data_IF_102653873345
#
_entry.id   IF_102653873345
#
_cell.length_a   1.000
_cell.length_b   1.000
_cell.length_c   1.000
_cell.angle_alpha   90.00
_cell.angle_beta   90.00
_cell.angle_gamma   90.00
#
_symmetry.space_group_name_H-M   'P 1'
#
loop_
_entity.id
_entity.type
_entity.pdbx_description
1 polymer ?
#
# COMPACT_ATOMS: atom_id res chain seq x y z
N UNK A 1 34.03 -7.66 -8.11
CA UNK A 1 32.61 -8.56 -8.08
C UNK A 1 32.70 -9.01 -6.33
N UNK A 2 33.66 -9.22 -5.44
CA UNK A 2 33.87 -9.37 -4.38
C UNK A 2 32.70 -8.71 -3.50
N UNK A 3 32.16 -7.32 -3.36
CA UNK A 3 32.14 -5.89 -2.94
C UNK A 3 30.53 -7.02 -3.02
N UNK A 4 29.87 -6.74 -4.06
CA UNK A 4 28.37 -7.08 -4.46
C UNK A 4 28.14 -8.44 -3.25
N UNK A 5 28.82 -9.85 -3.48
CA UNK A 5 28.82 -10.70 -2.64
C UNK A 5 28.98 -10.48 -1.36
N UNK A 6 29.84 -9.72 -0.71
CA UNK A 6 29.63 -9.18 0.75
C UNK A 6 28.64 -8.47 1.00
N UNK A 7 27.88 -7.95 0.47
CA UNK A 7 26.80 -7.08 0.67
C UNK A 7 25.95 -7.60 0.78
N UNK A 8 25.62 -8.77 -0.37
CA UNK A 8 24.52 -9.54 -0.37
C UNK A 8 24.59 -10.41 0.85
N UNK A 9 25.66 -11.37 1.30
CA UNK A 9 26.06 -11.95 2.75
C UNK A 9 25.72 -10.50 4.12
N UNK A 10 25.95 -9.53 4.27
CA UNK A 10 25.54 -8.94 5.02
C UNK A 10 24.12 -8.94 5.21
N UNK A 11 23.54 -8.05 4.27
CA UNK A 11 21.79 -7.59 4.47
C UNK A 11 21.33 -9.19 4.49
N UNK A 12 21.72 -10.78 4.56
CA UNK A 12 20.90 -11.53 4.71
C UNK A 12 20.96 -11.59 6.43
N UNK A 13 22.38 -11.27 7.12
CA UNK A 13 23.16 -11.66 8.56
C UNK A 13 22.10 -10.12 8.90
N UNK A 14 21.42 -9.40 8.48
CA UNK A 14 20.74 -7.74 9.41
C UNK A 14 19.33 -8.00 8.56
N UNK A 15 18.79 -9.04 8.93
CA UNK A 15 16.96 -8.85 8.64
C UNK A 15 16.33 -8.32 9.59
N UNK A 16 16.88 -7.87 10.92
CA UNK A 16 15.99 -7.14 11.94
C UNK A 16 16.03 -5.88 11.79
N UNK A 17 17.22 -5.41 10.88
CA UNK A 17 17.10 -3.91 10.46
C UNK A 17 15.91 -3.70 9.00
N UNK A 18 14.57 -2.33 8.94
CA UNK A 18 14.21 -2.73 8.26
C UNK A 18 14.16 -2.37 6.94
N UNK A 19 15.07 -1.60 7.01
CA UNK A 19 15.83 -1.12 5.36
C UNK A 19 16.47 -2.23 5.02
N UNK A 20 17.57 -3.12 6.01
CA UNK A 20 18.13 -3.96 4.46
C UNK A 20 17.13 -5.48 4.83
N UNK A 21 16.04 -5.74 5.50
CA UNK A 21 15.19 -6.51 5.51
C UNK A 21 14.12 -6.06 3.79
N UNK A 22 13.89 -5.05 3.58
CA UNK A 22 13.18 -4.74 2.10
C UNK A 22 13.99 -4.46 1.07
N UNK A 23 15.53 -4.06 1.48
CA UNK A 23 16.05 -4.23 0.19
C UNK A 23 16.43 -5.41 -0.27
N UNK A 24 16.44 -6.40 1.30
CA UNK A 24 16.40 -8.04 0.40
C UNK A 24 15.18 -8.21 0.13
N UNK A 25 14.47 -7.98 0.32
CA UNK A 25 12.52 -8.11 -0.70
C UNK A 25 13.09 -7.77 -2.14
N UNK A 26 13.45 -6.00 -2.36
CA UNK A 26 13.88 -5.82 -3.48
C UNK A 26 14.74 -7.11 -4.15
N UNK A 27 15.85 -7.25 -3.82
CA UNK A 27 17.01 -8.39 -4.50
C UNK A 27 16.26 -9.43 -4.92
N UNK A 28 15.21 -10.13 -4.15
CA UNK A 28 14.79 -11.06 -4.50
C UNK A 28 13.36 -11.15 -4.93
N UNK A 29 13.17 -10.43 -5.72
CA UNK A 29 12.63 -9.72 -6.47
C UNK A 29 10.62 -10.18 -5.99
N UNK A 30 10.70 -10.39 -4.68
CA UNK A 30 9.23 -10.50 -3.65
C UNK A 30 8.55 -8.99 -3.42
N UNK A 31 9.47 -8.22 -3.94
CA UNK A 31 8.17 -6.79 -3.90
C UNK A 31 9.13 -5.81 -5.02
N UNK A 32 8.48 -5.05 -5.59
CA UNK A 32 9.02 -3.45 -6.44
C UNK A 32 9.74 -2.72 -5.50
N UNK A 33 10.78 -1.80 -6.10
CA UNK A 33 11.03 -0.60 -5.61
C UNK A 33 9.88 0.60 -5.37
N UNK A 34 8.90 0.40 -6.34
CA UNK A 34 7.60 1.02 -5.81
C UNK A 34 6.75 1.25 -4.76
N UNK A 35 6.81 -0.39 -4.03
CA UNK A 35 6.57 -0.15 -2.77
C UNK A 35 6.68 0.46 -1.30
N UNK A 36 8.53 0.15 -1.63
CA UNK A 36 9.22 1.00 -0.83
C UNK A 36 9.38 3.02 -0.85
N UNK A 37 9.22 3.18 -2.11
CA UNK A 37 9.24 4.49 -2.39
C UNK A 37 8.00 5.30 -1.97
N UNK A 38 6.76 4.22 -2.04
CA UNK A 38 5.24 4.41 -1.72
C UNK A 38 5.37 4.62 -0.68
N UNK A 39 5.37 3.52 0.52
CA UNK A 39 5.86 3.76 1.75
C UNK A 39 6.08 4.62 2.57
N UNK A 40 7.42 5.24 1.90
CA UNK A 40 8.18 6.55 2.48
C UNK A 40 7.40 7.99 2.17
N UNK A 41 6.63 7.58 0.91
CA UNK A 41 6.01 8.80 0.34
C UNK A 41 4.86 8.92 1.36
N UNK A 42 4.03 7.77 1.95
CA UNK A 42 3.09 7.87 2.82
C UNK A 42 3.13 8.31 3.79
N UNK A 43 4.54 7.69 4.51
CA UNK A 43 5.25 8.64 5.68
C UNK A 43 5.27 9.78 5.80
N UNK A 44 6.09 10.16 4.86
CA UNK A 44 6.62 11.72 4.45
C UNK A 44 5.27 12.49 4.67
N UNK A 45 4.06 12.36 3.58
CA UNK A 45 2.94 13.16 3.98
C UNK A 45 2.03 13.14 5.04
N UNK A 46 2.02 12.04 5.84
CA UNK A 46 1.91 12.23 7.28
C UNK A 46 2.19 13.18 8.21
N UNK A 47 3.31 12.95 8.20
CA UNK A 47 4.12 13.64 8.59
C UNK A 47 3.91 15.37 8.28
N UNK A 48 3.86 15.42 7.25
CA UNK A 48 3.51 16.25 6.56
C UNK A 48 2.33 17.09 7.26
N UNK A 49 1.55 16.52 7.35
CA UNK A 49 -0.05 16.89 7.92
C UNK A 49 -0.20 17.02 9.23
N UNK A 50 0.74 16.45 10.00
CA UNK A 50 0.83 16.61 11.37
C UNK A 50 1.95 17.81 11.93
N UNK A 51 2.67 18.17 11.29
CA UNK A 51 3.23 19.01 11.02
C UNK A 51 2.46 20.57 10.89
N UNK A 52 1.50 20.73 10.04
CA UNK A 52 0.52 21.64 9.49
C UNK A 52 -0.29 22.36 10.88
N UNK A 53 -1.11 21.16 11.34
CA UNK A 53 -1.86 20.91 12.49
C UNK A 53 -1.01 21.49 13.57
N UNK A 54 0.21 21.31 13.51
CA UNK A 54 1.09 21.89 15.11
C UNK A 54 1.66 22.81 14.92
N UNK A 55 0.33 24.41 14.78
CA UNK A 55 0.87 25.48 14.69
C UNK A 55 1.88 25.73 15.44
N UNK A 56 2.33 25.53 17.02
CA UNK A 56 3.56 25.78 17.48
C UNK A 56 4.70 25.40 17.17
N UNK A 57 4.62 24.18 16.47
CA UNK A 57 5.97 23.73 15.68
C UNK A 57 6.83 23.10 17.17
N UNK A 58 6.04 22.64 18.10
CA UNK A 58 6.56 21.99 19.51
C UNK A 58 6.78 20.79 19.28
N UNK A 59 6.29 20.01 18.58
CA UNK A 59 6.49 18.41 18.21
C UNK A 59 5.38 17.97 18.73
N UNK A 60 4.10 18.67 19.41
CA UNK A 60 3.27 18.15 20.18
C UNK A 60 1.47 18.25 19.35
N UNK A 61 0.67 17.40 19.45
CA UNK A 61 -0.53 17.51 18.79
C UNK A 61 -1.38 16.62 20.04
N UNK A 62 -2.77 16.87 19.95
CA UNK A 62 -3.88 16.53 20.81
C UNK A 62 -4.35 14.94 20.30
N UNK A 63 -4.76 14.39 20.38
CA UNK A 63 -5.27 12.82 20.46
C UNK A 63 -6.73 12.78 19.13
N UNK A 64 -6.81 13.95 19.77
CA UNK A 64 -8.21 14.35 18.79
C UNK A 64 -7.42 15.26 16.98
N UNK A 65 -6.79 16.04 17.42
CA UNK A 65 -5.76 16.16 16.17
C UNK A 65 -4.99 15.20 15.51
N UNK A 66 -4.48 14.14 16.12
CA UNK A 66 -4.16 12.93 15.65
C UNK A 66 -5.08 11.92 14.83
N UNK A 67 -5.97 12.06 15.16
CA UNK A 67 -7.63 11.33 14.59
C UNK A 67 -7.95 11.51 13.89
N UNK A 68 -8.37 13.31 13.93
CA UNK A 68 -8.77 14.01 12.36
C UNK A 68 -7.43 14.05 11.66
N UNK A 69 -6.26 13.85 11.67
CA UNK A 69 -4.99 13.80 10.52
C UNK A 69 -5.10 12.79 10.00
N UNK A 70 -5.73 11.43 10.96
CA UNK A 70 -5.22 10.28 10.18
C UNK A 70 -6.69 10.16 9.18
N UNK A 71 -7.70 10.52 9.54
CA UNK A 71 -9.10 10.46 8.91
C UNK A 71 -9.05 11.46 8.12
N UNK A 72 -8.22 12.31 7.67
CA UNK A 72 -8.24 13.87 6.30
C UNK A 72 -7.24 12.80 5.86
N UNK A 73 -6.16 12.24 6.15
CA UNK A 73 -4.93 11.20 4.88
C UNK A 73 -5.55 9.90 4.49
N UNK A 74 -6.27 9.40 5.32
CA UNK A 74 -6.69 8.18 4.86
C UNK A 74 -8.02 7.80 5.21
N UNK A 75 -9.01 8.89 3.71
CA UNK A 75 -10.26 8.61 3.77
C UNK A 75 -11.12 7.67 3.71
N UNK A 76 -10.40 6.51 2.93
CA UNK A 76 -10.78 5.18 2.85
C UNK A 76 -10.35 4.00 4.06
N UNK A 77 -9.69 4.35 5.05
CA UNK A 77 -9.74 3.40 5.95
C UNK A 77 -11.30 3.19 7.10
N UNK A 78 -11.51 2.09 6.98
CA UNK A 78 -12.04 1.96 8.49
C UNK A 78 -12.03 2.57 9.60
N UNK A 79 -13.06 2.42 10.39
CA UNK A 79 -12.79 3.34 11.45
C UNK A 79 -11.95 2.42 12.56
N UNK A 80 -12.32 1.07 12.96
CA UNK A 80 -11.61 0.25 13.52
C UNK A 80 -9.80 0.35 13.17
N UNK A 81 -9.63 0.73 11.65
CA UNK A 81 -7.86 0.94 11.22
C UNK A 81 -7.76 1.98 11.59
N UNK A 82 -8.43 2.95 11.59
CA UNK A 82 -7.79 4.31 12.24
C UNK A 82 -7.54 4.35 13.84
N UNK A 83 -8.30 3.31 14.82
CA UNK A 83 -8.24 3.06 15.87
C UNK A 83 -6.77 2.34 16.31
N UNK A 84 -6.53 1.32 15.46
CA UNK A 84 -5.67 0.58 15.00
C UNK A 84 -4.35 1.35 15.80
N UNK A 85 -4.39 2.31 14.72
CA UNK A 85 -3.28 3.31 14.54
C UNK A 85 -3.30 4.17 15.53
N UNK A 86 -4.26 4.79 15.72
CA UNK A 86 -4.61 5.28 17.42
C UNK A 86 -3.27 5.19 18.25
N UNK A 87 -3.97 3.56 18.73
CA UNK A 87 -3.25 2.59 19.73
C UNK A 87 -2.22 2.55 19.88
N UNK A 88 -1.34 2.14 18.18
CA UNK A 88 0.03 2.34 17.50
C UNK A 88 0.83 3.25 17.98
N UNK A 89 0.08 4.57 17.81
CA UNK A 89 0.35 6.13 18.50
C UNK A 89 -0.01 6.13 20.08
N UNK A 90 0.14 5.26 20.47
CA UNK A 90 0.16 5.80 22.30
C UNK A 90 -1.26 6.16 22.57
N UNK A 91 -2.55 5.79 21.95
CA UNK A 91 -3.55 6.12 22.50
C UNK A 91 -4.30 4.46 23.32
N UNK A 92 -4.78 5.08 25.38
CA UNK A 92 -5.17 3.72 25.27
C UNK A 92 -6.62 4.24 25.93
N UNK A 93 -7.66 3.28 26.41
CA UNK A 93 -9.08 3.67 26.64
C UNK A 93 -8.94 4.47 27.84
N UNK A 94 -8.17 4.69 28.53
CA UNK A 94 -8.40 6.09 29.49
C UNK A 94 -7.96 7.09 29.20
N UNK A 95 -6.83 7.27 27.79
CA UNK A 95 -7.04 8.57 27.39
C UNK A 95 -7.87 9.52 27.05
N UNK A 96 -7.47 10.82 27.59
CA UNK A 96 -8.30 12.13 27.20
C UNK A 96 -8.24 12.53 25.36
N UNK A 97 -9.12 13.00 25.25
CA UNK A 97 -9.13 13.25 23.60
C UNK A 97 -7.74 14.88 23.54
N UNK A 98 -7.96 15.40 24.68
CA UNK A 98 -6.90 16.72 25.36
C UNK A 98 -5.55 16.05 25.24
N UNK A 99 -5.32 15.10 25.64
CA UNK A 99 -3.84 14.85 26.12
C UNK A 99 -2.73 14.75 24.99
N UNK A 100 -1.62 15.19 25.30
CA UNK A 100 -0.36 15.35 24.62
C UNK A 100 0.18 13.85 24.17
N UNK A 101 0.40 13.93 22.84
CA UNK A 101 0.84 12.97 22.06
C UNK A 101 2.17 13.55 21.37
N UNK A 102 3.65 13.63 21.61
CA UNK A 102 4.93 13.65 20.73
C UNK A 102 4.79 12.56 19.39
N UNK A 103 4.27 13.61 17.80
CA UNK A 103 3.97 13.02 17.49
C UNK A 103 5.38 12.74 16.04
N UNK A 104 6.38 13.46 17.01
CA UNK A 104 7.62 13.26 16.39
C UNK A 104 8.37 11.68 16.64
N UNK A 105 8.10 11.65 18.12
CA UNK A 105 8.54 10.14 18.28
C UNK A 105 7.97 8.82 17.48
N UNK A 106 6.91 9.10 16.78
CA UNK A 106 6.20 8.04 15.93
C UNK A 106 7.01 7.75 15.15
N UNK A 107 7.88 8.71 14.80
CA UNK A 107 8.49 7.96 13.04
C UNK A 107 10.27 8.06 13.54
N UNK A 108 10.44 7.58 14.57
CA UNK A 108 11.61 7.68 14.78
C UNK A 108 12.02 6.25 14.54
N UNK A 109 13.65 5.55 14.27
CA UNK A 109 13.71 4.57 14.45
C UNK A 109 14.39 4.15 15.84
N UNK A 110 14.67 2.64 16.02
CA UNK A 110 15.26 2.66 17.52
C UNK A 110 17.29 2.02 17.29
N UNK A 111 17.78 1.93 18.05
CA UNK A 111 19.58 1.36 17.84
C UNK A 111 19.18 0.64 16.80
N UNK A 112 18.77 -0.51 16.68
CA UNK A 112 18.83 -1.43 15.40
C UNK A 112 18.37 -0.83 14.18
N UNK A 113 17.91 0.24 14.22
CA UNK A 113 17.05 0.35 12.73
C UNK A 113 15.66 -0.05 12.49
N UNK A 114 14.94 -0.35 13.84
CA UNK A 114 13.75 -0.84 13.64
C UNK A 114 12.83 0.45 13.41
N UNK A 115 11.70 0.31 12.62
CA UNK A 115 10.50 1.79 12.60
C UNK A 115 9.56 1.35 14.24
N UNK A 116 9.21 2.33 14.93
CA UNK A 116 8.39 2.80 15.84
C UNK A 116 7.28 1.55 15.44
N UNK A 117 6.28 1.62 16.69
CA UNK A 117 4.81 0.86 16.60
C UNK A 117 4.24 1.35 15.26
N UNK A 118 3.68 2.88 15.47
CA UNK A 118 3.13 3.14 14.60
C UNK A 118 3.29 3.30 13.26
N UNK A 119 4.59 3.39 12.72
CA UNK A 119 4.85 3.10 11.12
C UNK A 119 4.76 1.32 10.89
N UNK A 120 5.25 0.52 11.69
CA UNK A 120 5.03 -0.96 11.35
C UNK A 120 3.24 -1.09 11.35
N UNK A 121 2.70 -0.61 11.80
CA UNK A 121 1.03 -0.49 11.88
C UNK A 121 0.41 0.10 10.96
N UNK A 122 1.13 1.13 10.29
CA UNK A 122 1.13 1.08 8.61
C UNK A 122 1.30 0.84 7.32
N UNK A 123 1.95 -0.26 7.54
CA UNK A 123 3.01 -0.80 6.79
C UNK A 123 2.26 -1.99 6.74
N UNK A 124 2.14 -2.99 7.78
CA UNK A 124 1.10 -3.28 7.97
C UNK A 124 -0.57 -3.46 7.45
N UNK A 125 -1.17 -2.82 7.95
CA UNK A 125 -2.38 -1.83 7.31
C UNK A 125 -2.16 -2.23 5.78
N UNK A 126 -1.02 -1.44 5.42
CA UNK A 126 -1.46 -1.55 3.60
C UNK A 126 -1.26 -2.64 3.31
N UNK A 127 -0.38 -3.95 3.48
CA UNK A 127 -0.02 -4.99 2.95
C UNK A 127 -1.72 -5.73 3.11
N UNK A 128 -1.94 -5.70 4.50
CA UNK A 128 -3.65 -6.46 4.12
C UNK A 128 -4.70 -5.73 2.98
N UNK A 129 -4.68 -4.24 3.18
CA UNK A 129 -6.02 -3.56 2.34
C UNK A 129 -5.18 -4.21 0.55
N UNK A 130 -3.79 -4.22 0.42
CA UNK A 130 -3.62 -5.17 -0.85
C UNK A 130 -3.39 -6.10 -1.02
N UNK A 131 -3.92 -7.04 -0.07
CA UNK A 131 -4.10 -8.56 -0.29
C UNK A 131 -5.60 -8.51 -0.61
N UNK A 132 -6.39 -7.72 0.38
CA UNK A 132 -7.68 -7.89 0.30
C UNK A 132 -8.27 -7.26 -0.96
N UNK A 133 -7.41 -6.14 -1.63
CA UNK A 133 -7.91 -5.89 -3.02
C UNK A 133 -7.32 -6.36 -4.09
N UNK A 134 -6.27 -7.51 -4.09
CA UNK A 134 -6.26 -8.61 -4.69
C UNK A 134 -7.05 -9.75 -4.49
N UNK A 135 -7.56 -10.26 -3.43
CA UNK A 135 -8.68 -11.45 -3.21
C UNK A 135 -10.52 -10.91 -3.79
N UNK A 136 -10.41 -9.50 -3.65
CA UNK A 136 -11.63 -8.62 -4.37
C UNK A 136 -11.80 -9.00 -6.64
N UNK A 137 -10.47 -8.63 -6.89
CA UNK A 137 -9.89 -9.01 -7.88
C UNK A 137 -10.44 -10.33 -8.49
N UNK A 138 -9.71 -11.36 -7.92
CA UNK A 138 -9.72 -12.77 -7.62
C UNK A 138 -11.38 -13.19 -8.02
N UNK A 139 -11.87 -12.63 -6.86
CA UNK A 139 -13.53 -12.66 -6.80
C UNK A 139 -14.58 -12.44 -8.06
N UNK A 140 -13.92 -11.12 -8.40
CA UNK A 140 -15.16 -10.47 -9.71
C UNK A 140 -14.48 -11.06 -10.88
N UNK A 141 -13.21 -11.57 -11.22
CA UNK A 141 -13.04 -12.21 -12.23
C UNK A 141 -13.53 -13.43 -12.17
N UNK A 142 -13.95 -14.23 -11.25
CA UNK A 142 -14.61 -15.43 -10.99
C UNK A 142 -13.71 -16.54 -11.80
N UNK A 143 -12.56 -16.67 -12.02
CA UNK A 143 -11.57 -17.47 -12.45
C UNK A 143 -10.90 -18.38 -11.36
N UNK A 144 -10.68 -19.83 -11.81
CA UNK A 144 -9.35 -20.31 -11.40
C UNK A 144 -7.94 -19.98 -11.66
N UNK A 145 -7.23 -20.44 -10.66
CA UNK A 145 -5.73 -19.70 -10.47
C UNK A 145 -5.06 -20.68 -11.76
N UNK A 146 -5.46 -21.48 -12.55
CA UNK A 146 -4.77 -22.17 -13.54
C UNK A 146 -5.56 -21.52 -14.68
N UNK A 147 -6.58 -20.86 -14.75
CA UNK A 147 -7.26 -20.74 -16.06
C UNK A 147 -7.13 -19.51 -16.52
N UNK A 148 -7.01 -19.16 -17.94
CA UNK A 148 -6.27 -17.53 -18.64
C UNK A 148 -7.13 -16.84 -18.34
N UNK A 149 -6.55 -16.06 -18.12
CA UNK A 149 -7.35 -14.19 -17.65
C UNK A 149 -6.90 -13.40 -19.14
N UNK A 150 -7.87 -12.43 -19.94
CA UNK A 150 -7.16 -11.84 -21.14
C UNK A 150 -7.07 -10.43 -19.98
N UNK A 151 -6.33 -9.41 -21.05
CA UNK A 151 -6.01 -8.04 -20.70
C UNK A 151 -7.24 -7.48 -20.72
N UNK A 152 -8.03 -7.24 -21.47
CA UNK A 152 -9.34 -6.66 -21.36
C UNK A 152 -9.89 -7.57 -20.64
N UNK A 153 -10.25 -8.21 -20.27
CA UNK A 153 -11.08 -9.33 -19.44
C UNK A 153 -10.64 -8.45 -17.68
N UNK A 154 -8.56 -8.11 -17.46
CA UNK A 154 -8.46 -7.74 -15.82
C UNK A 154 -8.91 -6.25 -16.44
N UNK A 155 -9.09 -5.73 -17.31
CA UNK A 155 -9.27 -4.60 -17.50
C UNK A 155 -10.63 -4.10 -17.01
N UNK A 156 -11.66 -4.62 -17.44
CA UNK A 156 -12.91 -4.46 -17.06
C UNK A 156 -12.80 -4.65 -15.75
N UNK A 157 -12.51 -5.76 -15.13
CA UNK A 157 -12.54 -5.93 -13.58
C UNK A 157 -12.32 -5.07 -12.85
N UNK A 158 -11.00 -5.02 -12.81
CA UNK A 158 -10.23 -3.24 -12.25
C UNK A 158 -11.26 -2.10 -12.36
N UNK A 159 -11.74 -2.00 -13.20
CA UNK A 159 -12.80 -0.88 -13.47
C UNK A 159 -13.86 -1.08 -12.70
N UNK A 160 -14.43 -2.28 -12.67
CA UNK A 160 -15.77 -2.48 -11.90
C UNK A 160 -15.21 -2.49 -10.67
N UNK A 161 -14.32 -2.98 -9.93
CA UNK A 161 -14.19 -2.87 -8.51
C UNK A 161 -13.50 -1.21 -7.77
N UNK A 162 -12.76 -0.66 -8.86
CA UNK A 162 -12.23 0.50 -8.84
C UNK A 162 -12.83 1.47 -9.31
N UNK A 163 -13.59 1.99 -9.35
CA UNK A 163 -13.93 2.86 -10.22
C UNK A 163 -13.29 4.44 -10.76
N UNK A 164 -12.67 4.54 -9.40
CA UNK A 164 -11.96 5.90 -9.49
C UNK A 164 -10.42 5.71 -9.68
N UNK A 165 -10.13 4.21 -10.41
CA UNK A 165 -8.51 4.31 -11.25
C UNK A 165 -8.68 5.15 -12.10
N UNK A 166 -7.47 5.80 -11.84
CA UNK A 166 -7.47 6.33 -13.44
C UNK A 166 -6.40 5.62 -14.38
N UNK A 167 -6.55 6.51 -15.51
CA UNK A 167 -6.25 5.53 -17.07
C UNK A 167 -4.61 5.30 -16.95
N UNK A 168 -3.62 6.16 -16.11
CA UNK A 168 -2.21 6.04 -16.03
C UNK A 168 -1.90 4.62 -15.66
N UNK A 169 -2.57 4.78 -13.88
CA UNK A 169 -2.39 4.04 -13.15
C UNK A 169 -3.04 2.69 -13.13
N UNK A 170 -4.55 2.72 -14.10
CA UNK A 170 -4.81 1.24 -14.75
C UNK A 170 -3.93 0.31 -15.42
N UNK A 171 -3.45 1.38 -16.42
CA UNK A 171 -2.51 0.80 -17.60
C UNK A 171 -0.95 0.42 -17.35
N UNK A 172 -0.54 1.09 -15.92
CA UNK A 172 0.78 0.45 -14.84
C UNK A 172 0.56 -0.93 -14.58
N UNK A 173 -0.75 -1.03 -14.00
CA UNK A 173 -1.34 -2.42 -13.52
C UNK A 173 -0.95 -3.27 -14.58
N UNK A 174 -1.97 -3.55 -15.75
CA UNK A 174 -1.92 -4.15 -16.69
C UNK A 174 -0.65 -4.24 -17.27
N UNK A 175 0.17 -3.28 -17.26
CA UNK A 175 1.83 -3.56 -18.03
C UNK A 175 2.58 -4.42 -17.29
N UNK A 176 2.46 -4.04 -16.01
CA UNK A 176 3.05 -5.53 -15.04
C UNK A 176 2.32 -6.62 -15.06
N UNK A 177 1.44 -6.40 -15.05
CA UNK A 177 0.39 -8.55 -15.21
C UNK A 177 0.91 -8.75 -16.26
N UNK A 178 0.67 -8.45 -17.24
CA UNK A 178 0.75 -9.26 -18.61
C UNK A 178 2.89 -9.04 -18.95
N UNK A 179 3.48 -8.30 -18.49
CA UNK A 179 4.54 -7.66 -19.12
C UNK A 179 4.81 -7.36 -19.90
N UNK A 180 3.83 -6.56 -20.66
CA UNK A 180 3.73 -5.63 -22.10
C UNK A 180 4.53 -4.58 -21.84
N UNK A 181 5.20 -4.15 -23.24
CA UNK A 181 6.60 -3.01 -23.00
C UNK A 181 5.39 -1.76 -23.19
N UNK A 182 5.68 -1.12 -22.65
CA UNK A 182 4.83 0.41 -22.71
C UNK A 182 4.70 1.60 -24.00
N UNK A 183 5.74 0.63 -25.20
CA UNK A 183 5.34 1.27 -26.18
C UNK A 183 4.65 0.30 -27.02
N UNK A 184 3.72 -0.61 -26.61
CA UNK A 184 2.76 -1.70 -27.50
C UNK A 184 1.64 -1.88 -27.25
N UNK A 185 1.25 -0.56 -26.10
CA UNK A 185 -0.37 -0.42 -26.04
C UNK A 185 -0.97 0.86 -27.15
N UNK A 186 -1.23 -0.02 -28.00
CA UNK A 186 -1.87 1.37 -29.07
C UNK A 186 -2.95 1.61 -29.03
N UNK A 187 -3.22 3.23 -28.52
CA UNK A 187 -4.47 3.75 -28.40
C UNK A 187 -5.62 3.13 -29.27
N UNK A 188 -6.47 2.06 -28.76
CA UNK A 188 -7.64 2.18 -29.26
C UNK A 188 -7.36 0.90 -30.28
N UNK A 189 -6.82 0.23 -30.65
CA UNK A 189 -6.81 -1.31 -31.57
C UNK A 189 -7.24 -2.25 -30.44
N UNK A 190 -9.12 -2.62 -30.20
CA UNK A 190 -9.45 -3.59 -29.24
C UNK A 190 -8.85 -4.83 -29.70
N UNK A 191 -8.45 -5.48 -31.46
CA UNK A 191 -8.42 -6.64 -31.49
C UNK A 191 -6.89 -6.73 -31.28
N UNK A 192 -6.04 -6.22 -30.95
CA UNK A 192 -4.67 -6.88 -30.54
C UNK A 192 -4.79 -6.73 -29.38
N UNK A 193 -5.52 -6.68 -28.43
CA UNK A 193 -5.59 -6.64 -27.04
C UNK A 193 -6.06 -8.26 -26.54
N UNK A 194 -7.04 -8.29 -27.13
CA UNK A 194 -8.15 -9.81 -27.00
C UNK A 194 -6.68 -11.19 -27.06
N UNK A 195 -5.41 -11.07 -27.95
CA UNK A 195 -4.40 -11.83 -27.51
C UNK A 195 -3.36 -12.14 -26.63
N UNK A 196 -3.31 -11.05 -25.83
CA UNK A 196 -2.83 -10.90 -24.27
C UNK A 196 -3.37 -11.89 -23.34
N UNK A 197 -2.82 -12.46 -23.01
CA UNK A 197 -3.58 -13.80 -22.55
C UNK A 197 -2.19 -14.06 -21.66
N UNK A 198 -2.65 -14.26 -20.14
CA UNK A 198 -1.54 -15.33 -19.04
C UNK A 198 -2.44 -15.53 -18.04
N UNK A 199 -1.90 -16.73 -17.27
CA UNK A 199 -2.51 -17.43 -16.46
C UNK A 199 -2.45 -16.32 -14.92
N UNK A 200 -3.84 -16.54 -14.64
CA UNK A 200 -4.56 -15.78 -13.65
C UNK A 200 -3.63 -16.11 -11.91
N UNK A 201 -2.73 -16.92 -11.96
CA UNK A 201 -2.17 -17.44 -10.78
C UNK A 201 -0.74 -16.40 -11.28
N UNK A 202 -0.60 -16.66 -12.38
CA UNK A 202 1.34 -15.32 -12.63
C UNK A 202 0.29 -14.12 -12.69
N UNK A 203 -0.66 -13.73 -12.95
CA UNK A 203 -1.12 -12.49 -13.02
C UNK A 203 -1.10 -11.95 -11.56
N UNK A 204 -1.84 -12.09 -10.88
CA UNK A 204 -1.75 -11.94 -9.32
C UNK A 204 -0.43 -12.30 -8.42
N UNK A 205 0.35 -13.16 -8.84
CA UNK A 205 1.67 -12.73 -8.39
C UNK A 205 2.39 -12.01 -9.12
N UNK A 206 2.53 -11.33 -9.76
CA UNK A 206 3.07 -10.24 -10.68
C UNK A 206 2.09 -9.05 -9.91
N UNK A 207 1.08 -8.74 -9.58
CA UNK A 207 0.48 -7.54 -9.24
C UNK A 207 1.08 -7.22 -7.40
N UNK A 208 0.94 -8.86 -6.65
CA UNK A 208 1.24 -8.86 -5.60
C UNK A 208 3.15 -8.13 -5.33
N UNK A 209 3.80 -8.39 -6.22
CA UNK A 209 5.19 -7.62 -6.43
C UNK A 209 4.93 -6.23 -6.25
N UNK A 210 3.96 -5.49 -6.50
CA UNK A 210 4.17 -3.82 -7.22
C UNK A 210 3.17 -3.57 -6.31
N UNK A 211 3.37 -2.18 -6.48
CA UNK A 211 2.26 -1.12 -5.50
C UNK A 211 1.26 -0.78 -6.05
N UNK A 212 0.31 -1.79 -6.18
CA UNK A 212 -1.15 -2.01 -6.37
C UNK A 212 -1.96 -1.48 -5.03
N UNK A 213 -3.19 -0.64 -5.28
CA UNK A 213 -3.62 -0.42 -4.70
C UNK A 213 -5.10 0.16 -5.10
N UNK A 214 -6.54 0.06 -3.98
CA UNK A 214 -7.40 0.74 -4.25
C UNK A 214 -7.27 2.52 -4.04
N UNK A 215 -8.04 3.19 -5.25
CA UNK A 215 -7.91 4.75 -5.34
C UNK A 215 -9.45 5.27 -4.94
N UNK A 216 -10.34 4.39 -5.00
CA UNK A 216 -11.79 4.83 -4.47
C UNK A 216 -12.10 4.29 -3.52
N UNK A 217 -13.52 4.45 -2.73
CA UNK A 217 -14.19 4.24 -1.98
C UNK A 217 -14.79 2.97 -2.43
N UNK A 218 -14.83 1.94 -1.64
CA UNK A 218 -15.62 0.65 -1.72
C UNK A 218 -17.10 1.48 -2.29
N UNK A 219 -17.59 1.18 -3.53
CA UNK A 219 -19.58 1.36 -3.89
C UNK A 219 -19.91 0.62 -2.74
N UNK A 220 -20.86 1.25 -2.57
CA UNK A 220 -20.93 0.71 -0.78
C UNK A 220 -21.62 -0.70 -0.27
N UNK A 221 -21.66 -1.71 0.61
CA UNK A 221 -22.41 -2.11 1.48
C UNK A 221 -23.78 -1.14 1.52
N UNK A 222 -24.94 -1.21 1.59
CA UNK A 222 -25.84 -0.83 1.68
C UNK A 222 -26.26 -0.47 3.34
N UNK A 223 -26.38 0.97 3.51
CA UNK A 223 -26.82 1.71 5.11
C UNK A 223 -27.57 1.08 5.26
N UNK A 224 -27.39 -0.22 5.87
CA UNK A 224 -28.51 -0.48 6.88
C UNK A 224 -29.79 0.42 7.01
N UNK A 225 -30.88 0.91 6.95
CA UNK A 225 -32.09 1.89 7.31
C UNK A 225 -32.10 1.61 8.86
N UNK A 226 -31.33 2.52 9.48
CA UNK A 226 -32.21 2.36 10.74
C UNK A 226 -34.05 2.62 11.00
#
# INVERSE_FOLDING_TARGET
MAWAYTIFENIKLFRSNDLMRQFYEILMEKKSESVFIKQKETVTQLLKELINVDSQNEGLLTMEQLSTVLKSTFPFKKEDKIQELMEAGGWHANSSNADLLNYRALFLEDEEGQSMPFVYKLWEQYIFEKDEYLQELKQELGLELREEVTLPKLREVLMIIDPSLDKQTLNSYLNQAFQVSVTEVPEESVENEENIVAQLRTVLERLEVIDIRRKGAREQEPAVGS
#
